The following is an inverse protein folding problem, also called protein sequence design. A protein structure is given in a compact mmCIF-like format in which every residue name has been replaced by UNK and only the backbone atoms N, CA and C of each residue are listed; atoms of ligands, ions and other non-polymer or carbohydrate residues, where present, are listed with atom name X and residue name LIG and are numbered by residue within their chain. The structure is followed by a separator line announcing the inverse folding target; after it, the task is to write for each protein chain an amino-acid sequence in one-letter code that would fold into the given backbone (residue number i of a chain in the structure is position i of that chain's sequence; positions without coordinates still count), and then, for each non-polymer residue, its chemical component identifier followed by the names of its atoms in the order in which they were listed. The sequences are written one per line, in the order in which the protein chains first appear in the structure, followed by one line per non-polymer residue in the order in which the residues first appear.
data_IF_911963890138
#
_entry.id   IF_911963890138
#
_cell.length_a   1.000
_cell.length_b   1.000
_cell.length_c   1.000
_cell.angle_alpha   90.00
_cell.angle_beta   90.00
_cell.angle_gamma   90.00
#
_symmetry.space_group_name_H-M   'P 1'
#
loop_
_entity.id
_entity.type
_entity.pdbx_description
1 polymer ?
#
# COMPACT_ATOMS: atom_id res chain seq x y z
N UNK A 1 -36.70 9.94 -26.54
CA UNK A 1 -37.13 11.09 -25.67
C UNK A 1 -36.29 12.32 -25.63
N UNK A 2 -35.16 12.32 -25.69
CA UNK A 2 -34.61 13.74 -25.40
C UNK A 2 -33.82 14.08 -27.09
N UNK A 3 -33.86 13.30 -27.51
CA UNK A 3 -33.75 13.95 -28.90
C UNK A 3 -35.48 14.43 -29.56
N UNK A 4 -36.38 14.15 -29.24
CA UNK A 4 -37.66 14.96 -29.42
C UNK A 4 -37.85 16.11 -28.72
N UNK A 5 -37.22 16.07 -28.02
CA UNK A 5 -37.55 17.78 -26.97
C UNK A 5 -35.96 18.83 -27.33
N UNK A 6 -35.45 18.61 -28.09
CA UNK A 6 -34.58 19.44 -28.24
C UNK A 6 -33.69 19.37 -29.74
N UNK A 7 -33.91 18.87 -30.42
CA UNK A 7 -33.30 18.17 -31.88
C UNK A 7 -32.27 17.63 -31.59
N UNK A 8 -31.76 16.85 -32.87
CA UNK A 8 -30.94 16.02 -32.84
C UNK A 8 -29.25 16.54 -32.91
N UNK A 9 -29.49 18.04 -32.96
CA UNK A 9 -27.88 18.88 -33.37
C UNK A 9 -27.62 19.46 -31.60
N UNK A 10 -28.82 19.60 -31.22
CA UNK A 10 -28.45 20.24 -29.63
C UNK A 10 -28.07 19.02 -28.40
N UNK A 11 -28.58 18.20 -29.56
CA UNK A 11 -27.97 17.05 -28.16
C UNK A 11 -26.86 16.30 -28.29
N UNK A 12 -26.47 16.63 -29.81
CA UNK A 12 -24.77 15.92 -30.36
C UNK A 12 -23.08 16.78 -29.85
N UNK A 13 -24.35 18.19 -29.38
CA UNK A 13 -23.26 19.22 -28.62
C UNK A 13 -23.36 19.41 -27.20
N UNK A 14 -24.43 19.06 -26.65
CA UNK A 14 -24.54 18.66 -25.47
C UNK A 14 -23.93 17.34 -24.80
N UNK A 15 -24.05 16.40 -26.03
CA UNK A 15 -22.92 15.26 -25.34
C UNK A 15 -21.13 15.43 -25.47
N UNK A 16 -21.22 16.02 -27.00
CA UNK A 16 -20.01 16.94 -27.19
C UNK A 16 -18.90 17.19 -26.07
N UNK A 17 -19.75 18.34 -25.55
CA UNK A 17 -19.26 18.70 -24.56
C UNK A 17 -18.98 18.70 -23.00
N UNK A 18 -20.04 17.32 -22.74
CA UNK A 18 -20.07 16.45 -21.17
C UNK A 18 -18.62 15.37 -21.83
N UNK A 19 -18.26 15.17 -23.06
CA UNK A 19 -17.15 14.20 -23.26
C UNK A 19 -16.13 14.97 -23.19
N UNK A 20 -15.97 16.08 -23.53
CA UNK A 20 -14.60 16.91 -23.29
C UNK A 20 -14.47 17.37 -22.27
N UNK A 21 -15.06 17.51 -21.11
CA UNK A 21 -15.32 17.73 -19.70
C UNK A 21 -15.08 16.52 -18.92
N UNK A 22 -15.31 15.49 -18.83
CA UNK A 22 -14.62 14.01 -18.72
C UNK A 22 -13.31 13.98 -19.72
N UNK A 23 -13.33 14.40 -20.38
CA UNK A 23 -11.30 14.08 -20.68
C UNK A 23 -10.93 14.78 -20.47
N UNK A 24 -11.12 16.25 -19.89
CA UNK A 24 -10.37 16.79 -19.43
C UNK A 24 -10.30 16.25 -18.08
N UNK A 25 -11.05 15.63 -17.43
CA UNK A 25 -11.30 15.45 -16.00
C UNK A 25 -10.63 14.17 -15.94
N UNK A 26 -10.55 12.88 -16.83
CA UNK A 26 -9.36 11.75 -17.08
C UNK A 26 -8.30 12.46 -16.85
N UNK A 27 -8.07 13.30 -18.06
CA UNK A 27 -6.30 13.93 -18.54
C UNK A 27 -5.83 14.42 -17.04
N UNK A 28 -6.13 15.15 -16.20
CA UNK A 28 -6.02 15.37 -15.25
C UNK A 28 -5.72 14.77 -13.92
N UNK A 29 -6.55 13.26 -13.89
CA UNK A 29 -6.52 12.41 -12.78
C UNK A 29 -5.70 11.24 -13.58
N UNK A 30 -5.41 10.89 -14.41
CA UNK A 30 -4.61 10.00 -15.21
C UNK A 30 -2.90 10.18 -14.81
N UNK A 31 -2.08 11.32 -13.91
CA UNK A 31 -1.07 11.66 -13.24
C UNK A 31 -0.59 10.80 -12.55
N UNK A 32 -1.53 10.18 -11.57
CA UNK A 32 -0.94 9.29 -10.46
C UNK A 32 -2.24 8.67 -10.26
N UNK A 33 -1.99 7.17 -9.79
CA UNK A 33 -3.73 6.49 -9.19
C UNK A 33 -3.98 7.15 -7.91
N UNK A 34 -5.30 7.54 -8.07
CA UNK A 34 -5.99 8.03 -6.90
C UNK A 34 -7.15 7.20 -6.32
N UNK A 35 -7.36 6.11 -5.73
CA UNK A 35 -8.62 5.35 -5.40
C UNK A 35 -9.50 6.66 -4.47
N UNK A 36 -10.56 6.95 -5.84
CA UNK A 36 -11.10 8.09 -5.18
C UNK A 36 -12.82 6.83 -4.93
N UNK A 37 -12.87 7.23 -3.55
CA UNK A 37 -14.06 5.95 -3.35
C UNK A 37 -15.41 7.19 -3.66
N UNK A 38 -15.73 7.67 -5.37
CA UNK A 38 -16.76 8.34 -5.63
C UNK A 38 -17.94 8.27 -5.44
N UNK A 39 -18.68 6.74 -4.89
CA UNK A 39 -19.97 6.64 -4.02
C UNK A 39 -20.06 8.11 -2.94
N UNK A 40 -19.42 8.30 -2.02
CA UNK A 40 -19.32 8.80 -0.57
C UNK A 40 -19.90 10.25 -1.40
N UNK A 41 -18.91 10.83 -1.93
CA UNK A 41 -19.11 12.07 -2.60
C UNK A 41 -20.46 12.48 -3.34
N UNK A 42 -20.96 11.74 -4.14
CA UNK A 42 -21.74 11.60 -4.87
C UNK A 42 -23.17 11.86 -3.27
N UNK A 43 -23.21 10.67 -2.65
CA UNK A 43 -24.29 10.63 -1.14
C UNK A 43 -23.95 12.25 -0.27
N UNK A 44 -23.11 12.99 -0.23
CA UNK A 44 -22.94 14.09 0.36
C UNK A 44 -23.34 15.27 -0.17
N UNK A 45 -23.26 14.97 -1.61
CA UNK A 45 -23.84 15.80 -2.60
C UNK A 45 -25.28 16.23 -2.51
N UNK A 46 -26.04 14.74 -2.60
CA UNK A 46 -27.66 14.57 -2.68
C UNK A 46 -28.16 15.07 -1.51
N UNK A 47 -27.44 14.75 -0.12
CA UNK A 47 -27.80 15.23 1.45
C UNK A 47 -27.55 16.36 1.22
N UNK A 48 -27.09 17.38 0.70
CA UNK A 48 -27.03 18.74 1.56
C UNK A 48 -27.81 19.30 0.09
N UNK A 49 -28.14 18.89 -1.13
CA UNK A 49 -29.05 19.07 -1.91
C UNK A 49 -30.34 18.86 -1.74
N UNK A 50 -30.89 17.88 -0.95
CA UNK A 50 -32.58 18.02 -0.07
C UNK A 50 -32.06 19.06 0.90
N UNK A 51 -31.04 19.08 1.51
CA UNK A 51 -31.17 20.36 2.81
C UNK A 51 -31.67 21.57 2.46
N UNK A 52 -30.93 21.78 1.01
CA UNK A 52 -30.73 23.04 0.65
C UNK A 52 -32.35 23.37 -0.39
N UNK A 53 -32.93 22.55 -0.81
CA UNK A 53 -34.15 22.03 -1.42
C UNK A 53 -35.55 22.45 -0.45
N UNK A 54 -34.90 21.78 0.99
CA UNK A 54 -35.72 21.74 2.30
C UNK A 54 -35.84 23.34 2.71
N UNK A 55 -34.91 24.29 2.67
CA UNK A 55 -34.55 25.51 3.24
C UNK A 55 -35.37 26.46 1.98
N UNK A 56 -34.86 26.40 0.74
CA UNK A 56 -35.34 27.13 -0.15
C UNK A 56 -37.04 26.67 -0.20
N UNK A 57 -37.69 25.90 0.95
CA UNK A 57 -39.43 25.89 0.55
C UNK A 57 -39.94 26.87 1.86
N UNK A 58 -39.29 26.74 2.53
CA UNK A 58 -39.14 27.19 4.18
C UNK A 58 -39.13 29.21 3.59
N UNK A 59 -38.43 29.54 2.97
CA UNK A 59 -38.31 31.01 2.11
C UNK A 59 -39.23 31.87 1.28
N UNK A 60 -39.96 30.49 0.96
CA UNK A 60 -41.39 31.42 0.25
C UNK A 60 -42.69 31.40 0.79
N UNK A 61 -42.22 31.47 2.30
CA UNK A 61 -43.54 32.00 2.39
C UNK A 61 -43.49 33.27 2.74
N UNK A 62 -43.73 34.11 1.61
CA UNK A 62 -44.65 35.47 1.79
C UNK A 62 -45.55 35.71 2.80
N UNK A 63 -45.27 36.89 3.66
CA UNK A 63 -46.04 37.37 4.73
C UNK A 63 -46.30 38.64 3.99
N UNK A 64 -47.42 38.44 3.04
CA UNK A 64 -48.44 39.78 2.86
C UNK A 64 -49.34 39.25 1.85
N UNK A 65 -50.48 38.72 2.10
CA UNK A 65 -51.73 38.90 1.41
C UNK A 65 -53.22 38.43 2.42
N UNK A 66 -53.64 39.52 2.92
CA UNK A 66 -54.85 39.41 3.77
C UNK A 66 -55.76 38.69 3.00
N UNK A 67 -56.12 37.26 2.78
CA UNK A 67 -56.87 36.70 2.92
C UNK A 67 -58.32 36.82 3.51
N UNK A 68 -59.53 37.35 3.57
CA UNK A 68 -60.35 37.56 4.39
C UNK A 68 -60.77 36.17 4.36
N UNK A 69 -61.05 35.75 5.87
CA UNK A 69 -61.44 34.49 6.26
C UNK A 69 -63.14 34.76 6.09
N UNK A 70 -63.76 33.85 4.82
CA UNK A 70 -64.72 33.20 5.15
C UNK A 70 -65.00 31.71 4.52
N UNK A 71 -65.39 30.80 5.03
CA UNK A 71 -65.82 29.88 5.09
C UNK A 71 -66.06 28.59 3.88
N UNK A 72 -64.69 27.73 4.30
CA UNK A 72 -65.10 26.73 4.23
C UNK A 72 -63.77 25.44 4.21
N UNK A 73 -64.32 24.33 5.02
CA UNK A 73 -63.19 23.04 5.29
C UNK A 73 -61.87 22.94 6.29
N UNK A 74 -62.00 23.11 7.19
CA UNK A 74 -60.85 22.93 8.57
C UNK A 74 -60.67 21.48 8.99
N UNK A 75 -61.67 20.38 8.05
CA UNK A 75 -61.32 19.39 8.56
C UNK A 75 -60.54 18.06 7.54
N UNK A 76 -59.80 18.32 6.21
CA UNK A 76 -59.38 17.81 5.36
C UNK A 76 -57.41 17.55 5.47
N UNK A 77 -56.88 18.70 6.24
CA UNK A 77 -55.46 19.33 6.35
C UNK A 77 -54.59 17.93 7.20
N UNK A 78 -55.06 18.00 8.28
CA UNK A 78 -54.56 16.66 9.41
C UNK A 78 -54.46 15.54 8.54
N UNK A 79 -55.12 14.72 8.18
CA UNK A 79 -55.17 13.37 7.85
C UNK A 79 -54.29 13.10 6.58
N UNK A 80 -54.08 14.32 5.64
CA UNK A 80 -53.09 14.11 4.94
C UNK A 80 -51.33 14.52 4.67
N UNK A 81 -51.15 15.17 5.71
CA UNK A 81 -49.88 15.36 6.75
C UNK A 81 -49.59 13.92 7.62
N UNK A 82 -50.35 13.20 8.28
CA UNK A 82 -50.30 11.99 9.06
C UNK A 82 -49.84 10.72 8.23
N UNK A 83 -50.57 10.63 6.64
CA UNK A 83 -50.72 9.74 6.23
C UNK A 83 -49.23 9.88 4.73
N UNK A 84 -48.28 11.02 5.29
CA UNK A 84 -47.57 11.32 4.11
C UNK A 84 -46.14 10.99 5.14
N UNK A 85 -46.60 11.08 6.52
CA UNK A 85 -45.55 10.89 7.31
C UNK A 85 -45.15 9.77 7.53
N UNK A 86 -46.20 9.03 7.73
CA UNK A 86 -46.13 7.52 7.70
C UNK A 86 -45.16 6.35 6.92
N UNK A 87 -44.66 7.23 5.87
CA UNK A 87 -44.03 6.20 4.57
C UNK A 87 -42.61 6.80 4.96
N UNK A 88 -42.17 7.80 5.95
CA UNK A 88 -40.38 8.28 5.32
C UNK A 88 -39.80 7.85 6.83
N UNK A 89 -40.17 6.94 7.97
CA UNK A 89 -39.69 7.14 9.44
C UNK A 89 -38.84 5.98 9.25
N UNK A 90 -38.07 5.50 8.22
CA UNK A 90 -37.31 4.44 7.72
C UNK A 90 -36.41 4.85 7.16
N UNK A 91 -36.58 5.62 5.90
CA UNK A 91 -35.62 6.80 5.04
C UNK A 91 -35.25 7.22 5.97
N UNK A 92 -35.60 8.04 7.18
CA UNK A 92 -34.50 8.91 7.68
C UNK A 92 -34.01 8.43 8.85
N UNK A 93 -34.20 7.46 9.79
CA UNK A 93 -33.35 6.98 10.49
C UNK A 93 -32.08 6.60 10.25
N UNK A 94 -32.36 5.40 8.73
CA UNK A 94 -31.18 5.14 7.91
C UNK A 94 -30.06 6.15 7.62
N UNK A 95 -30.67 7.26 6.68
CA UNK A 95 -30.19 8.55 5.85
C UNK A 95 -29.17 8.90 7.73
N UNK A 96 -29.94 9.07 9.11
CA UNK A 96 -28.82 9.62 10.09
C UNK A 96 -27.86 8.92 10.22
N UNK A 97 -28.11 7.65 10.22
CA UNK A 97 -26.86 6.55 10.84
C UNK A 97 -26.07 6.47 9.77
N UNK A 98 -25.91 6.34 8.65
CA UNK A 98 -24.83 6.52 7.54
C UNK A 98 -24.42 7.78 7.49
N UNK A 99 -25.18 9.16 7.80
CA UNK A 99 -24.53 10.40 7.86
C UNK A 99 -23.10 10.21 9.30
N UNK A 100 -23.53 9.67 10.03
CA UNK A 100 -23.20 9.89 11.42
C UNK A 100 -21.69 8.86 11.26
N UNK A 101 -22.09 7.66 10.37
CA UNK A 101 -20.54 6.50 9.46
C UNK A 101 -19.89 7.41 9.22
N UNK A 102 -20.36 8.10 8.14
CA UNK A 102 -19.65 8.97 7.20
C UNK A 102 -19.17 10.17 7.82
N UNK A 103 -19.59 10.81 9.11
CA UNK A 103 -18.80 11.78 9.48
C UNK A 103 -17.92 11.08 10.55
N UNK A 104 -17.95 9.78 10.98
CA UNK A 104 -16.86 9.28 12.15
C UNK A 104 -15.63 8.71 11.49
N UNK A 105 -15.62 8.56 9.63
CA UNK A 105 -14.79 8.07 8.84
C UNK A 105 -13.96 9.48 7.99
N UNK A 106 -15.10 10.51 7.90
CA UNK A 106 -13.52 11.80 7.62
C UNK A 106 -13.46 12.58 9.00
N UNK A 107 -13.62 12.28 10.42
CA UNK A 107 -12.93 12.64 11.32
C UNK A 107 -11.44 11.68 11.48
N UNK A 108 -11.70 10.23 11.49
CA UNK A 108 -10.49 9.15 12.13
C UNK A 108 -9.50 9.12 10.76
N UNK A 109 -10.07 9.48 9.45
CA UNK A 109 -8.81 9.31 8.48
C UNK A 109 -8.51 10.71 7.96
N UNK A 110 -7.20 10.25 8.65
CA UNK A 110 -6.01 11.60 7.93
C UNK A 110 -6.24 11.61 5.86
N UNK A 111 -6.32 10.99 5.64
CA UNK A 111 -6.20 10.54 4.31
C UNK A 111 -7.40 11.70 3.10
N UNK A 112 -8.68 11.31 3.72
CA UNK A 112 -10.22 11.59 3.86
C UNK A 112 -10.37 12.90 3.83
N UNK A 113 -9.58 13.77 4.77
CA UNK A 113 -9.73 15.35 5.08
C UNK A 113 -8.40 15.89 4.51
N UNK A 114 -7.82 15.68 4.17
CA UNK A 114 -6.74 16.01 2.40
C UNK A 114 -7.85 16.36 1.29
N UNK A 115 -8.22 15.01 1.14
CA UNK A 115 -8.76 15.03 -0.34
C UNK A 115 -10.51 15.99 -0.32
N UNK A 116 -11.24 16.20 0.79
CA UNK A 116 -12.07 16.80 1.08
C UNK A 116 -11.95 18.64 0.48
N UNK A 117 -11.05 19.50 0.55
CA UNK A 117 -10.40 20.24 0.74
C UNK A 117 -9.97 20.66 -0.90
N UNK A 118 -9.49 19.80 -1.58
CA UNK A 118 -8.67 19.88 -2.86
C UNK A 118 -10.23 19.76 -4.02
N UNK A 119 -11.25 18.62 -3.48
CA UNK A 119 -12.49 18.54 -4.29
C UNK A 119 -13.51 19.71 -3.69
N UNK A 120 -13.25 20.80 -3.22
CA UNK A 120 -14.07 21.89 -2.65
C UNK A 120 -13.92 22.46 -3.34
N UNK A 121 -12.48 23.04 -3.74
CA UNK A 121 -12.23 24.18 -4.38
C UNK A 121 -11.96 23.79 -6.09
N UNK A 122 -12.38 22.85 -6.30
CA UNK A 122 -12.57 22.60 -7.89
C UNK A 122 -14.32 22.65 -8.19
N UNK A 123 -15.02 22.17 -7.19
CA UNK A 123 -16.86 22.49 -7.06
C UNK A 123 -16.77 23.99 -7.33
N UNK A 124 -16.46 24.48 -6.14
CA UNK A 124 -16.90 25.86 -6.02
C UNK A 124 -16.74 26.86 -7.38
N UNK A 125 -15.30 26.50 -7.97
CA UNK A 125 -14.84 27.40 -9.50
C UNK A 125 -16.46 26.95 -10.52
N UNK A 126 -16.68 25.90 -10.54
CA UNK A 126 -17.82 25.81 -11.60
C UNK A 126 -19.46 25.64 -11.10
N UNK A 127 -19.92 26.08 -9.78
CA UNK A 127 -20.96 25.95 -9.26
C UNK A 127 -22.13 26.73 -10.40
N UNK A 128 -21.78 27.82 -11.18
CA UNK A 128 -22.83 28.37 -11.81
C UNK A 128 -23.85 27.19 -13.11
N UNK A 129 -22.55 25.90 -13.36
CA UNK A 129 -23.08 25.54 -14.35
C UNK A 129 -23.45 24.33 -13.57
N UNK A 130 -23.15 23.85 -12.29
CA UNK A 130 -23.83 23.19 -11.61
C UNK A 130 -25.37 23.54 -11.48
N UNK A 131 -25.47 24.71 -10.89
CA UNK A 131 -26.74 25.01 -10.10
C UNK A 131 -27.63 25.12 -11.95
N UNK A 132 -27.70 25.59 -12.55
CA UNK A 132 -28.31 25.68 -13.71
C UNK A 132 -28.74 24.00 -14.50
N UNK A 133 -27.71 23.09 -14.10
CA UNK A 133 -28.30 21.70 -14.51
C UNK A 133 -29.54 21.15 -13.55
N UNK A 134 -28.97 21.32 -12.59
CA UNK A 134 -29.95 21.05 -11.64
C UNK A 134 -31.21 21.52 -10.99
N UNK A 135 -31.39 23.09 -11.29
CA UNK A 135 -32.38 23.54 -11.70
C UNK A 135 -33.40 22.84 -12.77
N UNK A 136 -32.72 21.64 -13.74
CA UNK A 136 -33.78 20.88 -14.36
C UNK A 136 -34.75 20.13 -13.37
N UNK A 137 -35.75 20.28 -13.64
CA UNK A 137 -36.33 19.44 -13.06
C UNK A 137 -36.85 18.20 -13.61
N UNK A 138 -35.93 17.12 -13.77
CA UNK A 138 -36.07 15.46 -14.32
C UNK A 138 -37.67 14.72 -13.29
N UNK A 139 -38.44 14.62 -14.35
CA UNK A 139 -40.00 13.93 -13.77
C UNK A 139 -39.04 12.51 -13.24
N UNK A 140 -39.55 12.64 -11.95
CA UNK A 140 -39.49 11.32 -10.93
C UNK A 140 -39.52 10.06 -11.89
N UNK A 141 -40.04 9.11 -13.10
CA UNK A 141 -39.60 8.15 -13.43
C UNK A 141 -38.40 8.28 -14.04
N UNK A 142 -37.58 9.59 -14.49
CA UNK A 142 -36.24 9.73 -15.43
C UNK A 142 -35.12 9.41 -14.31
N UNK A 143 -35.53 10.25 -13.24
CA UNK A 143 -34.41 9.97 -11.99
C UNK A 143 -34.32 8.61 -11.77
N UNK A 144 -35.19 7.59 -11.77
CA UNK A 144 -35.29 6.41 -11.20
C UNK A 144 -34.39 5.62 -12.62
N UNK A 145 -34.80 5.72 -13.37
CA UNK A 145 -34.18 5.47 -14.58
C UNK A 145 -32.33 5.33 -14.42
N UNK A 146 -32.35 6.63 -14.40
CA UNK A 146 -30.51 7.07 -14.03
C UNK A 146 -30.15 6.34 -13.02
N UNK A 147 -30.92 6.38 -11.76
CA UNK A 147 -30.33 5.69 -10.52
C UNK A 147 -30.14 4.05 -10.55
N UNK A 148 -31.41 3.65 -11.33
CA UNK A 148 -30.87 2.05 -11.85
C UNK A 148 -30.06 2.15 -12.75
N UNK A 149 -29.65 2.39 -13.71
CA UNK A 149 -28.90 2.07 -14.89
C UNK A 149 -27.47 2.85 -14.11
N UNK A 150 -26.90 3.87 -13.08
CA UNK A 150 -25.94 4.28 -12.82
C UNK A 150 -25.79 2.97 -11.19
N UNK A 151 -26.64 2.28 -10.72
CA UNK A 151 -26.69 0.83 -10.13
C UNK A 151 -25.70 -0.42 -11.24
N UNK A 152 -26.85 -0.36 -12.46
CA UNK A 152 -25.93 -1.24 -13.25
C UNK A 152 -24.63 -1.35 -13.83
N UNK A 153 -24.58 0.09 -13.60
CA UNK A 153 -22.84 0.57 -14.37
C UNK A 153 -21.94 0.17 -13.24
N UNK A 154 -22.37 0.75 -12.08
CA UNK A 154 -21.24 0.12 -10.52
C UNK A 154 -20.94 -1.61 -10.55
N UNK A 155 -22.63 -2.22 -10.80
CA UNK A 155 -22.41 -3.42 -10.50
C UNK A 155 -21.43 -4.13 -11.99
N UNK A 156 -21.56 -3.67 -12.81
CA UNK A 156 -20.93 -3.93 -13.76
C UNK A 156 -18.82 -3.73 -13.55
N UNK A 157 -18.68 -2.41 -13.16
CA UNK A 157 -17.54 -2.20 -12.56
C UNK A 157 -16.86 -2.38 -11.42
N UNK A 158 -17.67 -3.26 -11.04
CA UNK A 158 -17.54 -4.15 -9.68
C UNK A 158 -17.11 -5.39 -9.68
N UNK A 159 -18.13 -6.21 -10.90
CA UNK A 159 -17.55 -6.94 -11.46
C UNK A 159 -16.28 -7.45 -12.22
N UNK A 160 -16.17 -6.54 -13.00
CA UNK A 160 -14.88 -6.15 -13.39
C UNK A 160 -13.98 -5.60 -12.83
N UNK A 161 -13.31 -6.61 -11.77
CA UNK A 161 -11.91 -6.76 -10.98
C UNK A 161 -11.10 -6.62 -12.39
N UNK A 162 -10.46 -5.55 -12.66
CA UNK A 162 -9.39 -5.03 -13.37
C UNK A 162 -8.32 -5.69 -12.61
N UNK A 163 -7.64 -6.90 -12.59
CA UNK A 163 -6.65 -7.13 -12.36
C UNK A 163 -5.48 -6.56 -13.90
N UNK A 164 -5.25 -5.15 -12.68
CA UNK A 164 -3.78 -5.05 -13.52
C UNK A 164 -2.70 -5.56 -12.69
N UNK A 165 -2.39 -6.99 -12.77
CA UNK A 165 -0.90 -7.46 -13.54
C UNK A 165 0.10 -6.64 -13.95
N UNK A 166 0.26 -5.45 -12.82
CA UNK A 166 1.19 -4.79 -13.01
C UNK A 166 2.34 -5.63 -12.99
N UNK A 167 3.18 -5.96 -14.17
CA UNK A 167 4.57 -6.89 -13.93
C UNK A 167 5.62 -6.41 -13.08
N UNK A 168 5.87 -6.61 -11.88
CA UNK A 168 6.74 -6.11 -10.98
C UNK A 168 8.37 -6.61 -11.78
N UNK A 169 9.04 -5.29 -11.91
CA UNK A 169 10.70 -5.90 -12.30
C UNK A 169 11.56 -5.63 -11.05
N UNK A 170 12.38 -6.63 -11.11
CA UNK A 170 13.77 -6.13 -9.99
C UNK A 170 14.78 -6.02 -10.61
N UNK A 171 15.78 -5.88 -10.27
CA UNK A 171 17.33 -5.98 -10.65
C UNK A 171 18.50 -5.67 -9.66
N UNK A 172 19.47 -6.09 -10.03
CA UNK A 172 20.64 -5.83 -8.98
C UNK A 172 21.93 -5.11 -9.13
N UNK A 173 22.37 -4.81 -8.20
CA UNK A 173 23.32 -3.45 -8.65
C UNK A 173 24.04 -3.13 -9.75
N UNK A 174 24.38 -4.47 -10.76
CA UNK A 174 25.13 -4.27 -11.87
C UNK A 174 23.94 -3.48 -12.84
N UNK A 175 22.76 -3.59 -12.56
CA UNK A 175 21.60 -2.90 -13.47
C UNK A 175 21.40 -4.06 -15.05
N UNK A 176 22.56 -5.27 -15.00
CA UNK A 176 22.22 -6.01 -16.15
C UNK A 176 21.31 -7.17 -16.09
N UNK A 177 20.87 -7.39 -15.21
CA UNK A 177 19.98 -8.33 -14.89
C UNK A 177 18.57 -8.36 -14.36
N UNK A 178 18.05 -7.43 -15.22
CA UNK A 178 16.43 -7.01 -14.69
C UNK A 178 15.14 -8.28 -14.91
N UNK A 179 14.86 -8.59 -13.95
CA UNK A 179 13.81 -9.86 -14.13
C UNK A 179 12.73 -9.86 -13.71
N UNK A 180 11.70 -10.23 -14.22
CA UNK A 180 10.50 -9.82 -13.87
C UNK A 180 10.08 -11.07 -12.33
N UNK A 181 9.18 -10.37 -11.47
CA UNK A 181 8.74 -11.55 -9.99
C UNK A 181 7.58 -11.28 -10.27
N UNK A 182 6.87 -12.26 -9.51
CA UNK A 182 5.56 -12.24 -8.93
C UNK A 182 4.80 -11.21 -7.88
N UNK A 183 5.91 -11.45 -7.10
CA UNK A 183 5.86 -10.42 -5.59
C UNK A 183 7.21 -10.36 -5.01
N UNK A 184 7.23 -9.56 -4.31
CA UNK A 184 8.24 -9.26 -3.66
C UNK A 184 7.65 -9.06 -1.86
N UNK A 185 8.86 -9.75 -1.30
CA UNK A 185 8.40 -9.45 0.82
C UNK A 185 8.94 -9.27 1.01
N UNK A 186 8.79 -8.29 1.85
CA UNK A 186 9.75 -7.59 3.01
C UNK A 186 8.93 -7.88 4.60
N UNK A 187 9.59 -9.32 5.05
CA UNK A 187 9.29 -9.79 6.53
C UNK A 187 9.87 -9.18 7.39
N UNK A 188 9.44 -9.23 8.32
CA UNK A 188 9.82 -8.37 9.75
C UNK A 188 10.10 -9.21 10.64
N UNK A 189 9.44 -10.12 10.46
CA UNK A 189 9.35 -11.42 12.12
C UNK A 189 10.18 -12.57 11.68
N UNK A 190 10.01 -13.58 11.85
CA UNK A 190 10.05 -15.32 12.08
C UNK A 190 8.97 -15.55 10.94
N UNK A 191 7.91 -15.25 11.56
CA UNK A 191 6.17 -16.17 10.97
C UNK A 191 6.27 -15.03 9.49
N UNK A 192 6.74 -14.19 9.25
CA UNK A 192 6.33 -13.83 7.99
C UNK A 192 7.08 -14.27 6.99
N UNK A 193 8.36 -15.35 7.14
CA UNK A 193 8.79 -16.27 6.10
C UNK A 193 8.63 -17.30 6.18
N UNK A 194 8.19 -17.67 7.33
CA UNK A 194 6.98 -19.12 7.35
C UNK A 194 6.15 -19.13 6.63
N UNK A 195 5.10 -17.39 6.64
CA UNK A 195 3.95 -17.62 5.79
C UNK A 195 4.46 -17.37 4.46
N UNK A 196 5.57 -16.83 4.12
CA UNK A 196 5.95 -16.81 2.46
C UNK A 196 6.08 -18.02 2.36
N UNK A 197 7.09 -18.83 2.75
CA UNK A 197 7.67 -20.76 2.44
C UNK A 197 6.09 -21.16 2.46
N UNK A 198 5.87 -21.35 3.46
CA UNK A 198 4.17 -21.89 3.19
C UNK A 198 3.03 -22.01 1.82
N UNK A 199 3.22 -20.19 1.62
CA UNK A 199 2.59 -19.79 0.29
C UNK A 199 3.60 -19.84 -0.44
N UNK A 200 4.30 -20.13 -0.67
CA UNK A 200 4.89 -20.01 -1.83
C UNK A 200 5.08 -21.71 -2.51
N UNK A 201 4.66 -22.65 -1.67
CA UNK A 201 4.63 -24.01 -1.76
C UNK A 201 3.68 -24.33 -1.97
N UNK A 202 2.50 -23.59 -1.48
CA UNK A 202 0.98 -24.02 -1.79
C UNK A 202 0.85 -23.45 -3.34
N UNK A 203 1.23 -22.37 -3.86
CA UNK A 203 1.65 -22.02 -5.36
C UNK A 203 2.36 -23.01 -6.25
N UNK A 204 3.39 -23.54 -6.22
CA UNK A 204 4.27 -24.02 -6.63
C UNK A 204 5.56 -23.23 -7.29
N UNK A 205 5.46 -21.68 -6.37
CA UNK A 205 6.60 -20.92 -6.38
C UNK A 205 8.18 -20.88 -5.67
N UNK A 206 9.05 -20.63 -6.39
CA UNK A 206 10.40 -20.77 -5.54
C UNK A 206 10.62 -19.37 -5.15
N UNK A 207 11.63 -19.28 -4.04
CA UNK A 207 11.87 -17.97 -3.35
C UNK A 207 13.32 -17.86 -3.42
N UNK A 208 13.62 -16.40 -4.38
CA UNK A 208 15.05 -15.70 -4.02
C UNK A 208 15.24 -14.94 -3.13
N UNK A 209 16.09 -15.20 -1.88
CA UNK A 209 16.55 -14.07 -0.93
C UNK A 209 17.50 -12.89 -1.68
N UNK A 210 17.21 -11.92 -0.65
CA UNK A 210 17.94 -10.61 -1.23
C UNK A 210 18.09 -9.84 -0.15
N UNK A 211 19.59 -9.66 0.41
CA UNK A 211 19.86 -8.35 1.30
C UNK A 211 19.74 -7.14 0.95
N UNK A 212 20.42 -6.38 0.65
CA UNK A 212 20.78 -4.98 0.28
C UNK A 212 21.40 -5.27 -1.57
N UNK A 213 21.03 -6.33 -2.16
CA UNK A 213 21.19 -6.63 -3.39
C UNK A 213 22.60 -6.01 -4.12
N UNK A 214 23.38 -6.14 -3.34
CA UNK A 214 24.51 -5.70 -4.13
C UNK A 214 25.55 -6.93 -5.35
N UNK A 215 24.80 -8.23 -5.55
CA UNK A 215 25.08 -9.05 -6.56
C UNK A 215 25.41 -8.59 -7.79
N UNK A 216 26.11 -8.85 -8.75
CA UNK A 216 26.42 -8.59 -10.34
C UNK A 216 25.75 -9.22 -11.04
N UNK A 217 25.12 -10.49 -10.71
CA UNK A 217 25.11 -11.89 -12.03
C UNK A 217 24.22 -12.56 -11.61
N UNK A 218 22.66 -11.54 -11.09
CA UNK A 218 21.54 -12.09 -10.85
C UNK A 218 20.96 -13.16 -9.58
N UNK A 219 22.05 -13.16 -8.62
CA UNK A 219 22.08 -14.25 -7.68
C UNK A 219 20.74 -14.50 -6.82
N UNK A 220 20.28 -13.04 -6.46
CA UNK A 220 19.37 -12.38 -5.45
C UNK A 220 17.96 -12.64 -6.27
N UNK A 221 17.73 -12.79 -7.48
CA UNK A 221 16.98 -12.87 -8.70
C UNK A 221 16.06 -14.09 -9.05
N UNK A 222 15.18 -14.61 -9.06
CA UNK A 222 14.37 -15.97 -9.46
C UNK A 222 14.77 -15.88 -10.56
N UNK A 223 15.61 -17.22 -10.93
CA UNK A 223 15.80 -18.33 -12.35
C UNK A 223 14.27 -17.87 -13.36
N UNK A 224 13.86 -17.23 -14.49
CA UNK A 224 13.38 -17.58 -15.34
C UNK A 224 13.18 -19.17 -15.85
N UNK A 225 12.68 -19.87 -15.05
CA UNK A 225 12.10 -21.39 -15.27
C UNK A 225 10.86 -21.08 -15.86
N UNK A 226 10.53 -20.94 -17.15
CA UNK A 226 8.91 -21.25 -18.00
C UNK A 226 8.23 -19.74 -17.59
N UNK A 227 7.21 -19.71 -18.07
CA UNK A 227 6.44 -19.06 -18.40
C UNK A 227 5.44 -18.08 -16.77
N UNK A 228 6.22 -18.72 -15.49
CA UNK A 228 6.47 -18.43 -14.56
C UNK A 228 6.84 -17.80 -13.32
N UNK A 229 6.23 -16.49 -13.25
CA UNK A 229 7.28 -15.96 -12.15
C UNK A 229 7.30 -15.96 -10.57
N UNK A 230 8.47 -15.69 -9.86
CA UNK A 230 8.14 -15.96 -8.76
C UNK A 230 8.67 -15.43 -7.63
N UNK A 231 8.88 -15.96 -6.36
CA UNK A 231 8.76 -14.57 -5.50
C UNK A 231 10.05 -14.19 -4.58
N UNK A 232 10.17 -13.30 -4.37
CA UNK A 232 11.75 -12.52 -3.60
C UNK A 232 11.78 -12.20 -2.16
N UNK A 233 12.17 -12.81 -1.44
CA UNK A 233 12.03 -12.34 0.09
C UNK A 233 13.32 -11.49 0.14
N UNK A 234 13.01 -10.03 0.85
CA UNK A 234 13.92 -9.11 1.10
C UNK A 234 13.70 -8.93 2.32
N UNK A 235 14.97 -9.25 2.94
CA UNK A 235 15.64 -9.15 4.54
C UNK A 235 15.47 -7.79 4.87
N UNK A 236 15.71 -6.63 3.98
CA UNK A 236 16.06 -4.99 4.23
C UNK A 236 15.15 -4.54 6.03
N UNK A 237 14.93 -5.18 6.30
CA UNK A 237 13.58 -4.80 7.45
C UNK A 237 13.75 -5.66 8.26
N UNK A 238 14.25 -7.16 8.33
CA UNK A 238 15.24 -7.52 9.92
C UNK A 238 16.51 -7.14 10.10
N UNK A 239 16.91 -5.97 10.67
CA UNK A 239 17.97 -4.92 10.80
C UNK A 239 18.21 -4.77 12.24
N UNK A 240 17.36 -5.89 12.96
CA UNK A 240 17.77 -5.45 14.27
C UNK A 240 19.30 -6.01 15.11
N UNK A 241 19.85 -5.41 15.54
CA UNK A 241 21.70 -5.69 16.55
C UNK A 241 21.27 -5.45 17.28
N UNK A 242 21.85 -6.63 18.69
CA UNK A 242 22.29 -6.61 19.84
C UNK A 242 23.52 -6.77 20.02
N UNK A 243 24.09 -6.54 21.20
CA UNK A 243 25.58 -6.24 21.21
C UNK A 243 25.22 -6.96 23.27
N UNK A 244 26.03 -8.50 23.67
CA UNK A 244 26.20 -8.78 24.59
C UNK A 244 27.63 -8.67 25.12
N UNK A 245 27.59 -7.66 26.26
CA UNK A 245 28.56 -7.47 26.85
C UNK A 245 29.45 -8.21 27.81
N UNK A 246 28.62 -9.12 28.45
CA UNK A 246 29.06 -10.54 29.23
C UNK A 246 30.24 -11.61 28.20
N UNK A 247 29.40 -11.89 27.21
CA UNK A 247 29.93 -13.06 25.74
C UNK A 247 30.63 -12.27 25.10
N UNK A 248 30.77 -10.36 24.29
CA UNK A 248 31.41 -9.87 23.84
C UNK A 248 31.01 -10.08 22.25
N UNK A 249 30.12 -11.15 22.70
CA UNK A 249 28.96 -11.07 20.45
C UNK A 249 28.55 -10.09 20.87
N UNK A 250 27.85 -10.51 19.17
CA UNK A 250 26.96 -9.23 18.38
C UNK A 250 26.09 -10.64 18.02
N UNK A 251 24.59 -10.11 18.28
CA UNK A 251 23.22 -10.57 17.13
C UNK A 251 22.77 -9.84 16.46
N UNK A 252 22.58 -10.50 15.31
CA UNK A 252 22.30 -9.87 13.96
C UNK A 252 21.67 -10.07 13.01
N UNK A 253 20.51 -9.41 12.99
CA UNK A 253 19.53 -10.23 11.90
C UNK A 253 19.93 -10.23 10.53
N UNK A 254 19.20 -10.87 9.93
CA UNK A 254 19.85 -10.63 7.91
C UNK A 254 20.50 -10.23 7.41
N UNK A 255 18.86 -9.12 7.43
CA UNK A 255 18.85 -7.92 6.72
C UNK A 255 19.86 -6.64 7.26
N UNK A 256 20.36 -6.60 8.29
CA UNK A 256 20.67 -5.56 8.73
C UNK A 256 22.42 -5.83 7.87
N UNK A 257 22.62 -4.26 8.07
CA UNK A 257 23.84 -4.26 6.97
C UNK A 257 25.07 -3.73 8.34
N UNK A 258 26.34 -4.17 7.96
CA UNK A 258 27.75 -3.97 8.38
C UNK A 258 28.10 -2.51 9.19
N UNK A 259 26.96 -1.06 8.29
CA UNK A 259 26.84 0.17 9.27
C UNK A 259 26.17 -0.66 10.23
N UNK A 260 25.23 -1.08 10.40
CA UNK A 260 24.17 -0.94 11.79
C UNK A 260 24.94 -1.65 12.32
N UNK A 261 25.94 -2.83 12.37
CA UNK A 261 26.80 -3.19 13.05
C UNK A 261 27.83 -2.39 13.75
N UNK A 262 28.35 -1.76 12.89
CA UNK A 262 29.56 -0.76 13.60
C UNK A 262 29.50 0.49 14.46
N UNK A 263 27.71 0.66 14.18
CA UNK A 263 27.78 1.73 14.77
C UNK A 263 26.75 1.26 16.21
N UNK A 264 26.39 0.24 16.55
CA UNK A 264 26.31 -0.63 17.83
C UNK A 264 27.54 -0.92 18.30
N UNK A 265 28.60 -1.61 17.80
CA UNK A 265 29.76 -1.79 18.18
C UNK A 265 30.60 -0.91 18.85
N UNK A 266 30.57 0.28 18.32
CA UNK A 266 31.01 1.62 18.28
C UNK A 266 30.47 2.08 19.58
N UNK A 267 29.77 2.02 20.02
CA UNK A 267 29.41 2.23 21.48
C UNK A 267 30.04 1.37 22.80
N UNK A 268 30.65 0.78 22.27
CA UNK A 268 31.21 -0.34 23.04
C UNK A 268 32.66 -0.55 22.96
N UNK A 269 33.29 0.35 22.11
CA UNK A 269 34.96 0.51 21.88
C UNK A 269 35.24 -0.96 21.30
N UNK A 270 33.96 -1.83 20.19
CA UNK A 270 34.52 -3.16 19.68
C UNK A 270 34.30 -2.83 18.23
N UNK A 271 34.29 -3.94 17.69
CA UNK A 271 35.38 -3.95 16.33
C UNK A 271 34.46 -5.11 15.41
N UNK A 272 33.76 -5.28 14.36
CA UNK A 272 33.68 -6.71 13.49
C UNK A 272 34.86 -7.29 13.26
N UNK A 273 34.83 -8.65 13.53
CA UNK A 273 36.88 -9.40 12.83
C UNK A 273 37.28 -9.35 11.78
N UNK A 274 36.21 -9.80 11.19
CA UNK A 274 36.17 -9.22 9.81
C UNK A 274 35.36 -9.00 9.05
N UNK A 275 36.06 -7.78 8.08
CA UNK A 275 34.84 -6.78 7.06
C UNK A 275 35.47 -6.70 5.78
N UNK A 276 34.69 -6.62 4.63
CA UNK A 276 34.63 -6.35 3.49
C UNK A 276 34.76 -4.51 3.40
N UNK A 277 35.37 -4.55 2.08
CA UNK A 277 35.75 -3.01 1.73
C UNK A 277 34.51 -1.71 2.28
N UNK A 278 33.55 -2.36 1.61
CA UNK A 278 32.46 -1.43 1.92
C UNK A 278 31.11 -2.05 3.17
N UNK A 279 30.89 -1.36 3.72
CA UNK A 279 29.60 -1.52 4.86
C UNK A 279 28.14 -1.99 4.74
N UNK A 280 28.43 -1.06 3.40
CA UNK A 280 26.66 -1.19 2.94
C UNK A 280 25.81 -2.21 2.98
N UNK A 281 26.85 -3.99 2.73
CA UNK A 281 26.46 -5.14 2.45
C UNK A 281 25.77 -5.61 3.73
N UNK A 282 24.29 -6.35 3.78
CA UNK A 282 23.89 -7.27 4.49
C UNK A 282 24.78 -8.48 5.03
N UNK A 283 24.67 -8.44 6.22
CA UNK A 283 25.87 -9.38 7.24
C UNK A 283 25.39 -10.60 6.49
N UNK A 284 23.84 -11.17 6.27
CA UNK A 284 23.97 -12.51 6.09
C UNK A 284 24.15 -12.70 4.36
N UNK A 285 24.03 -11.76 3.46
CA UNK A 285 24.35 -12.33 2.25
C UNK A 285 26.15 -12.16 2.17
N UNK A 286 26.40 -10.88 2.99
CA UNK A 286 27.95 -11.36 3.01
C UNK A 286 28.57 -12.61 3.37
N UNK A 287 27.74 -13.46 4.83
CA UNK A 287 28.34 -14.40 5.51
C UNK A 287 27.93 -15.89 3.92
N UNK A 288 26.86 -15.49 3.43
CA UNK A 288 26.03 -16.32 2.13
C UNK A 288 26.84 -16.43 0.83
N UNK A 289 27.75 -15.58 1.05
CA UNK A 289 29.25 -15.62 -0.44
C UNK A 289 30.55 -16.10 0.57
N UNK A 290 30.15 -16.38 1.91
CA UNK A 290 31.46 -16.19 2.78
C UNK A 290 32.48 -15.22 2.21
N UNK A 291 32.18 -13.96 2.21
CA UNK A 291 33.08 -12.81 1.61
C UNK A 291 34.57 -12.67 2.15
N UNK A 292 35.46 -12.15 1.48
CA UNK A 292 37.05 -12.02 2.12
C UNK A 292 37.11 -10.90 2.56
N UNK A 293 37.75 -10.93 4.41
CA UNK A 293 37.78 -9.43 4.62
C UNK A 293 39.00 -8.81 4.33
N UNK A 294 39.29 -7.40 3.80
CA UNK A 294 40.26 -6.80 3.63
C UNK A 294 41.31 -6.43 4.57
N UNK A 295 40.65 -6.21 6.18
CA UNK A 295 42.14 -6.31 6.82
C UNK A 295 42.26 -7.67 7.77
N UNK A 296 42.44 -8.73 7.89
CA UNK A 296 43.06 -10.23 7.97
C UNK A 296 43.20 -10.78 6.87
N UNK A 297 42.68 -10.91 6.08
CA UNK A 297 42.86 -11.49 5.26
C UNK A 297 41.93 -13.07 5.06
N UNK A 298 41.32 -13.07 6.36
CA UNK A 298 40.69 -14.43 6.79
C UNK A 298 38.95 -14.13 6.05
N UNK A 299 38.45 -15.13 5.81
CA UNK A 299 37.03 -15.41 5.26
C UNK A 299 35.76 -15.02 6.52
N UNK A 300 34.69 -14.19 6.27
CA UNK A 300 33.79 -13.82 7.30
C UNK A 300 33.14 -15.29 7.96
N UNK A 301 33.90 -16.67 7.85
CA UNK A 301 33.29 -17.65 8.88
C UNK A 301 33.98 -17.55 9.61
N UNK A 302 34.94 -16.92 9.67
CA UNK A 302 35.99 -16.74 11.33
C UNK A 302 35.37 -16.13 11.87
N UNK A 303 34.44 -14.74 11.67
CA UNK A 303 33.29 -14.38 12.88
C UNK A 303 32.50 -14.44 13.17
N UNK A 304 31.75 -15.70 12.57
CA UNK A 304 30.76 -16.78 12.85
C UNK A 304 30.47 -17.80 14.04
N UNK A 305 29.72 -17.22 15.22
CA UNK A 305 29.40 -18.15 16.28
C UNK A 305 28.39 -19.45 15.76
N UNK A 306 27.42 -18.85 15.71
CA UNK A 306 26.38 -20.03 15.56
C UNK A 306 24.78 -18.78 14.09
N UNK A 307 24.26 -19.91 13.62
CA UNK A 307 23.80 -19.50 12.30
C UNK A 307 21.61 -19.62 12.70
N UNK A 308 20.98 -18.94 12.84
CA UNK A 308 19.38 -18.91 13.05
C UNK A 308 19.35 -19.55 11.93
N UNK A 309 18.60 -20.61 11.19
CA UNK A 309 18.01 -20.12 9.90
C UNK A 309 16.32 -20.63 9.69
N UNK A 310 15.55 -20.35 8.63
CA UNK A 310 14.24 -21.59 8.35
C UNK A 310 14.69 -22.10 7.03
N UNK A 311 14.27 -23.19 7.31
CA UNK A 311 14.63 -24.70 5.89
C UNK A 311 13.93 -24.41 4.79
N UNK A 312 13.43 -25.25 3.81
CA UNK A 312 12.64 -24.88 2.70
C UNK A 312 11.24 -25.30 3.28
N UNK A 313 11.38 -26.21 4.56
CA UNK A 313 9.85 -26.18 5.33
C UNK A 313 9.14 -25.52 6.12
N UNK A 314 9.84 -24.32 6.34
CA UNK A 314 9.64 -23.60 7.25
C UNK A 314 9.40 -23.90 8.96
N UNK A 315 10.66 -24.52 8.98
CA UNK A 315 11.08 -25.31 9.93
C UNK A 315 12.26 -24.27 10.54
N UNK A 316 12.41 -23.79 11.83
CA UNK A 316 12.97 -22.95 12.44
C UNK A 316 14.26 -24.20 12.80
N UNK A 317 15.90 -23.91 12.64
CA UNK A 317 16.95 -24.18 13.36
C UNK A 317 18.17 -23.42 13.86
N UNK A 318 19.16 -24.06 14.34
CA UNK A 318 20.11 -23.31 14.60
C UNK A 318 21.65 -24.31 14.33
N UNK A 319 22.67 -23.59 13.88
CA UNK A 319 23.77 -24.41 13.50
C UNK A 319 25.12 -23.96 14.04
N UNK A 320 25.77 -24.70 14.00
CA UNK A 320 27.61 -23.96 14.93
C UNK A 320 28.60 -25.07 14.18
N UNK A 321 29.71 -24.50 14.54
CA UNK A 321 30.79 -25.44 14.56
C UNK A 321 30.92 -27.31 14.87
N UNK A 322 29.86 -26.37 16.31
CA UNK A 322 29.92 -27.49 17.60
C UNK A 322 27.83 -28.39 17.29
N UNK A 323 27.23 -27.96 16.89
CA UNK A 323 25.91 -27.49 16.36
C UNK A 323 25.60 -28.31 14.61
N UNK A 324 25.45 -29.20 14.53
CA UNK A 324 25.01 -29.32 13.26
C UNK A 324 26.13 -28.83 12.01
N UNK A 325 27.13 -29.45 12.23
CA UNK A 325 28.63 -28.79 11.71
C UNK A 325 28.77 -29.08 9.88
N UNK A 326 27.78 -29.60 9.49
CA UNK A 326 27.46 -30.53 7.86
C UNK A 326 27.03 -29.05 7.16
N UNK A 327 25.19 -28.99 8.20
CA UNK A 327 25.08 -27.76 7.81
C UNK A 327 25.41 -26.39 8.24
N UNK A 328 25.90 -26.24 9.27
CA UNK A 328 26.89 -24.82 9.20
C UNK A 328 27.53 -24.61 8.30
N UNK A 329 28.05 -25.71 7.54
CA UNK A 329 29.72 -25.42 6.54
C UNK A 329 28.83 -25.15 5.11
N UNK A 330 27.63 -25.37 5.21
CA UNK A 330 26.80 -25.49 3.59
C UNK A 330 25.85 -24.47 3.58
N UNK A 331 25.79 -23.53 4.85
CA UNK A 331 24.88 -22.35 4.88
C UNK A 331 26.31 -21.21 4.38
N UNK A 332 27.21 -21.45 5.12
CA UNK A 332 28.41 -20.61 4.55
C UNK A 332 28.93 -20.48 3.43
N UNK A 333 28.73 -19.72 2.44
CA UNK A 333 28.90 -19.30 1.38
C UNK A 333 27.84 -20.70 0.38
N UNK A 334 26.78 -20.62 0.68
CA UNK A 334 25.63 -22.09 0.29
C UNK A 334 24.36 -21.07 -0.55
N UNK A 335 24.85 -19.74 -0.74
CA UNK A 335 24.24 -18.81 -1.72
C UNK A 335 22.68 -18.59 -1.28
N UNK A 336 22.41 -18.78 -0.18
CA UNK A 336 20.96 -18.83 0.39
C UNK A 336 20.20 -20.16 0.30
N UNK A 337 21.28 -21.45 -0.19
CA UNK A 337 20.31 -22.91 -1.10
C UNK A 337 19.75 -23.11 0.10
N UNK A 338 20.62 -23.56 1.59
CA UNK A 338 20.40 -24.31 2.37
C UNK A 338 19.07 -23.69 3.62
N UNK A 339 18.97 -22.52 3.23
CA UNK A 339 17.55 -22.18 4.37
C UNK A 339 17.66 -20.86 4.54
N UNK A 340 17.07 -20.02 4.73
CA UNK A 340 16.90 -18.67 4.77
C UNK A 340 17.69 -18.35 6.37
N UNK A 341 18.74 -17.46 6.46
CA UNK A 341 19.53 -17.05 7.74
C UNK A 341 18.54 -15.65 8.21
N UNK A 342 18.16 -15.99 9.52
CA UNK A 342 17.52 -15.07 10.69
C UNK A 342 18.15 -14.47 10.95
N UNK A 343 19.27 -14.83 11.83
CA UNK A 343 19.56 -14.34 12.63
C UNK A 343 21.24 -15.00 12.70
N UNK A 344 22.73 -14.15 12.94
CA UNK A 344 23.63 -14.49 13.41
C UNK A 344 24.24 -14.28 14.47
N UNK A 345 24.85 -15.12 15.49
CA UNK A 345 25.67 -14.63 16.00
C UNK A 345 27.24 -14.86 15.94
N UNK A 346 27.68 -13.39 16.16
CA UNK A 346 29.50 -13.14 15.38
C UNK A 346 30.17 -12.62 16.54
N UNK A 347 31.09 -13.38 16.42
CA UNK A 347 32.45 -12.73 17.71
C UNK A 347 32.64 -11.15 17.15
N UNK A 348 33.42 -10.55 18.39
CA UNK A 348 33.50 -8.90 17.84
C UNK A 348 35.26 -9.36 18.41
N UNK A 349 35.74 -7.61 18.12
CA UNK A 349 37.46 -7.75 18.85
C UNK A 349 37.06 -6.20 19.24
N UNK A 350 38.42 -5.71 20.13
CA UNK A 350 38.78 -5.01 20.49
C UNK A 350 38.75 -3.34 19.11
N UNK A 351 37.87 -2.34 19.86
CA UNK A 351 38.34 -1.21 18.23
C UNK A 351 39.75 -0.56 18.55
N UNK A 352 40.52 -1.39 17.55
CA UNK A 352 41.81 -0.40 17.86
C UNK A 352 42.10 0.08 16.70
N UNK A 353 43.38 1.26 16.99
CA UNK A 353 43.51 2.13 15.07
C UNK A 353 44.48 1.07 15.29
N UNK A 354 44.69 0.84 13.63
CA UNK A 354 45.68 0.01 12.15
C UNK A 354 46.35 1.17 12.30
N UNK A 355 47.72 0.22 12.25
CA UNK A 355 48.78 1.38 11.80
C UNK A 355 49.40 0.22 10.41
N UNK A 356 49.68 0.92 9.92
CA UNK A 356 50.77 0.23 8.29
C UNK A 356 52.10 0.15 8.56
N UNK A 357 52.37 -0.99 8.68
CA UNK A 357 53.91 -1.29 8.55
C UNK A 357 54.39 -1.26 7.13
N UNK A 358 55.55 -0.02 7.12
CA UNK A 358 56.37 -0.21 5.70
C UNK A 358 57.39 -0.71 5.49
N UNK A 359 58.05 -1.48 4.91
CA UNK A 359 59.05 -2.42 4.87
C UNK A 359 60.02 -1.90 3.10
N UNK A 360 60.73 -1.05 3.11
CA UNK A 360 61.36 -0.97 1.93
C UNK A 360 62.27 -1.81 1.64
N UNK A 361 62.94 -2.05 0.94
CA UNK A 361 63.39 -3.34 0.11
C UNK A 361 64.45 -2.78 -0.42
N UNK A 362 65.50 -2.76 -0.22
CA UNK A 362 66.60 -2.47 -0.86
C UNK A 362 67.47 -3.01 -2.03
#
# INVERSE_FOLDING_TARGET
MIICLFGIPKFIVFFRKIFNIIQQFLKSIIKKPIIINVPVLIYLFIIIFKLYLFSLKFSNINYNEQISFKKSKKKNYWKGIQKNLLVYRYSTLITSILFIFGIYTIINNNLTRRISKRVFSILSKNMKIIIKFLSITIPTPVSFLILLFLNIIIQLISNFKFKFSSNIYLNDVSKLNETEIHCLFYPRTINDIEYLISKAKSQGRTISVRGQAHTMGGQTLPLRKSHQTNYVCDLKYMNHVEYDEYTKDVFVEAGATWTHVIHKLNLYGRSPVVMQSYCTFSVAGTISVNAHGITSDDAMVESVISIEYIDMNGRKGECSRESDRELFSLIIGGYGLFGIITRLRLKTVSNVKTSLEYIRLQ
#
